data_IF_330966777682
#
_entry.id   IF_330966777682
#
_cell.length_a   1.000
_cell.length_b   1.000
_cell.length_c   1.000
_cell.angle_alpha   90.00
_cell.angle_beta   90.00
_cell.angle_gamma   90.00
#
_symmetry.space_group_name_H-M   'P 1'
#
loop_
_entity.id
_entity.type
_entity.pdbx_description
1 polymer ?
#
# COMPACT_ATOMS: atom_id res chain seq x y z
N UNK A 1 -2.20 -15.01 17.17
CA UNK A 1 -1.54 -15.55 16.18
C UNK A 1 -2.38 -15.87 14.75
N UNK A 2 -2.45 -15.66 13.81
CA UNK A 2 -2.65 -15.78 12.37
C UNK A 2 -1.61 -17.11 11.41
N UNK A 3 -2.25 -18.38 11.46
CA UNK A 3 -0.91 -19.29 10.90
C UNK A 3 -2.12 -19.19 9.42
N UNK A 4 -1.25 -18.72 8.57
CA UNK A 4 -1.43 -19.29 7.00
C UNK A 4 -0.71 -20.29 5.89
N UNK A 5 -1.83 -21.10 5.46
CA UNK A 5 -0.64 -21.83 4.31
C UNK A 5 -1.31 -21.25 2.77
N UNK A 6 0.43 -20.56 2.81
CA UNK A 6 0.51 -19.89 1.45
C UNK A 6 0.76 -20.86 0.52
N UNK A 7 0.46 -20.85 -0.53
CA UNK A 7 1.19 -21.29 -2.11
C UNK A 7 1.94 -20.64 -2.58
N UNK A 8 3.29 -20.95 -3.66
CA UNK A 8 3.87 -20.05 -4.01
C UNK A 8 3.23 -19.77 -5.44
N UNK A 9 3.27 -18.58 -6.13
CA UNK A 9 2.28 -18.63 -7.54
C UNK A 9 3.70 -19.34 -8.53
N UNK A 10 4.56 -19.05 -8.77
CA UNK A 10 5.51 -19.19 -9.76
C UNK A 10 6.11 -20.78 -9.47
N UNK A 11 6.36 -21.17 -8.58
CA UNK A 11 6.30 -22.34 -7.89
C UNK A 11 5.70 -23.36 -7.14
N UNK A 12 4.95 -24.58 -7.59
CA UNK A 12 4.09 -25.35 -6.52
C UNK A 12 4.26 -25.65 -5.13
N UNK A 13 5.44 -24.97 -4.84
CA UNK A 13 5.51 -25.02 -3.00
C UNK A 13 4.70 -24.42 -2.64
N UNK A 14 4.19 -25.15 -1.32
CA UNK A 14 3.50 -24.74 -0.24
C UNK A 14 4.13 -24.43 1.10
N UNK A 15 4.00 -23.22 1.94
CA UNK A 15 4.77 -22.72 3.34
C UNK A 15 3.74 -22.33 4.13
N UNK A 16 4.10 -23.00 5.71
CA UNK A 16 2.95 -22.26 6.55
C UNK A 16 4.08 -21.05 7.03
N UNK A 17 3.23 -19.79 7.15
CA UNK A 17 3.64 -18.53 8.17
C UNK A 17 2.46 -18.55 9.27
N UNK A 18 3.88 -17.93 10.03
CA UNK A 18 2.71 -17.26 11.50
C UNK A 18 2.28 -15.83 11.53
N UNK A 19 1.57 -15.21 11.58
CA UNK A 19 1.81 -13.75 11.52
C UNK A 19 0.97 -13.07 12.96
N UNK A 20 2.13 -12.37 13.51
CA UNK A 20 1.74 -12.13 14.83
C UNK A 20 1.30 -10.56 14.46
N UNK A 21 1.07 -10.10 15.84
CA UNK A 21 1.28 -8.51 15.50
C UNK A 21 1.76 -7.50 15.35
N UNK A 22 1.57 -6.31 14.60
CA UNK A 22 0.21 -6.11 14.45
C UNK A 22 -0.60 -6.56 12.95
N UNK A 23 -0.04 -7.24 12.21
CA UNK A 23 -0.57 -8.13 11.03
C UNK A 23 -1.33 -8.89 10.89
N UNK A 24 -1.72 -9.70 12.61
CA UNK A 24 -2.57 -10.44 13.09
C UNK A 24 -4.15 -9.95 12.45
N UNK A 25 -4.32 -8.62 13.00
CA UNK A 25 -5.56 -7.44 12.76
C UNK A 25 -5.79 -7.74 10.72
N UNK A 26 -5.08 -8.22 10.08
CA UNK A 26 -5.65 -7.91 8.71
C UNK A 26 -6.26 -8.85 8.13
N UNK A 27 -7.20 -8.54 6.84
CA UNK A 27 -8.61 -9.18 6.53
C UNK A 27 -7.84 -9.70 5.24
N UNK A 28 -7.72 -11.32 5.67
CA UNK A 28 -7.10 -12.26 4.48
C UNK A 28 -8.13 -13.09 4.27
N UNK A 29 -8.36 -13.67 3.07
CA UNK A 29 -9.20 -14.54 2.63
C UNK A 29 -8.69 -15.68 1.82
N UNK A 30 -9.18 -16.83 2.26
CA UNK A 30 -8.82 -18.29 1.20
C UNK A 30 -9.44 -17.76 -0.42
N UNK A 31 -8.16 -17.60 -1.22
CA UNK A 31 -7.59 -17.23 -2.36
C UNK A 31 -7.53 -15.85 -3.12
N UNK A 32 -6.92 -14.90 -2.31
CA UNK A 32 -6.33 -13.79 -1.61
C UNK A 32 -4.76 -14.04 -2.16
N UNK A 33 -4.09 -12.97 -2.85
CA UNK A 33 -3.14 -12.68 -3.25
C UNK A 33 -2.23 -12.32 -2.26
N UNK A 34 -1.25 -12.69 -2.00
CA UNK A 34 -0.60 -12.03 -1.12
C UNK A 34 0.73 -12.22 -1.12
N UNK A 35 1.85 -11.01 -0.41
CA UNK A 35 3.37 -10.81 -0.55
C UNK A 35 3.48 -10.85 0.57
N UNK A 36 4.46 -11.06 1.38
CA UNK A 36 4.90 -11.91 2.95
C UNK A 36 6.38 -11.51 2.28
N UNK A 37 6.90 -11.00 3.72
CA UNK A 37 8.19 -10.37 4.03
C UNK A 37 8.10 -10.67 5.52
N UNK A 38 8.97 -11.92 6.01
CA UNK A 38 9.41 -12.34 7.51
C UNK A 38 10.63 -12.48 7.78
N UNK A 39 11.04 -13.39 8.59
CA UNK A 39 12.22 -14.02 9.03
C UNK A 39 11.88 -15.39 8.97
N UNK A 40 12.74 -16.44 9.36
CA UNK A 40 12.51 -17.22 9.24
C UNK A 40 13.34 -18.13 11.17
N UNK A 41 12.37 -18.18 11.63
CA UNK A 41 12.79 -18.49 12.77
C UNK A 41 12.14 -19.96 13.57
N UNK A 42 13.18 -20.79 14.27
CA UNK A 42 12.90 -22.39 14.46
C UNK A 42 12.43 -22.83 13.85
N UNK A 43 12.31 -22.89 12.30
CA UNK A 43 11.90 -24.27 11.25
C UNK A 43 10.82 -23.72 10.64
N UNK A 44 10.09 -22.05 11.19
CA UNK A 44 8.79 -21.58 10.55
C UNK A 44 9.35 -20.10 10.31
N UNK A 45 8.46 -19.60 9.44
CA UNK A 45 8.26 -18.57 8.61
C UNK A 45 7.50 -16.91 9.59
N UNK A 46 8.09 -16.55 10.04
CA UNK A 46 7.39 -15.29 11.13
C UNK A 46 7.23 -14.27 10.64
N UNK A 47 5.85 -13.44 10.53
CA UNK A 47 5.68 -11.95 10.03
C UNK A 47 5.45 -11.04 11.60
N UNK A 48 6.01 -10.79 12.01
CA UNK A 48 6.02 -9.29 13.01
C UNK A 48 6.20 -8.06 12.77
N UNK A 49 6.50 -7.09 13.33
CA UNK A 49 6.91 -6.06 13.17
C UNK A 49 8.02 -5.74 12.46
N UNK A 50 9.24 -6.55 12.53
CA UNK A 50 10.38 -6.23 11.23
C UNK A 50 9.62 -6.48 10.06
N UNK A 51 8.57 -7.80 9.67
CA UNK A 51 8.01 -7.93 8.28
C UNK A 51 7.08 -7.09 8.26
N UNK A 52 6.35 -7.38 6.98
CA UNK A 52 5.26 -7.08 6.16
C UNK A 52 4.58 -7.80 5.64
N UNK A 53 3.15 -7.30 6.02
CA UNK A 53 2.00 -8.37 5.35
C UNK A 53 1.44 -7.36 4.33
N UNK A 54 1.40 -7.58 2.80
CA UNK A 54 0.52 -6.84 1.71
C UNK A 54 -0.14 -7.96 1.15
N UNK A 55 -1.95 -7.92 1.23
CA UNK A 55 -2.37 -8.03 0.60
C UNK A 55 -3.00 -7.21 -1.02
N UNK A 56 -2.99 -7.99 -2.11
CA UNK A 56 -3.43 -7.73 -3.16
C UNK A 56 -1.98 -6.95 -3.91
N UNK A 57 -0.80 -7.41 -4.02
CA UNK A 57 -0.23 -6.59 -4.14
C UNK A 57 0.36 -6.13 -5.47
N UNK A 58 -0.26 -6.73 -6.62
CA UNK A 58 -0.95 -6.38 -7.98
C UNK A 58 -1.69 -5.08 -7.58
N UNK A 59 -2.31 -4.70 -6.61
CA UNK A 59 -3.15 -3.28 -7.04
C UNK A 59 -2.50 -2.48 -6.51
N UNK A 60 -1.81 -1.55 -7.67
CA UNK A 60 -1.19 -0.18 -6.84
C UNK A 60 -2.16 1.05 -6.22
N UNK A 61 -2.04 1.37 -5.01
CA UNK A 61 -2.89 2.59 -4.60
C UNK A 61 -1.62 3.70 -4.25
N UNK A 62 -2.21 4.85 -4.85
CA UNK A 62 -1.72 6.18 -4.45
C UNK A 62 -1.27 6.52 -3.02
N UNK A 63 0.39 7.34 -2.88
CA UNK A 63 0.78 7.32 -1.65
C UNK A 63 -0.73 8.22 -1.21
N UNK A 64 -0.83 9.59 -1.62
CA UNK A 64 -1.89 10.41 -1.79
C UNK A 64 -3.39 9.53 -1.11
N UNK A 65 -3.96 8.79 -1.68
CA UNK A 65 -5.31 7.96 -1.14
C UNK A 65 -5.18 7.46 -0.26
N UNK A 66 -3.60 6.85 -0.11
CA UNK A 66 -3.32 5.96 1.60
C UNK A 66 -3.52 6.74 2.72
N UNK A 67 -2.64 8.39 2.42
CA UNK A 67 -2.62 9.33 3.55
C UNK A 67 -4.39 9.65 3.97
N UNK A 68 -5.01 9.92 2.61
CA UNK A 68 -6.51 10.73 2.47
C UNK A 68 -7.20 9.35 3.72
N UNK A 69 -7.14 8.07 3.10
CA UNK A 69 -7.70 6.95 3.62
C UNK A 69 -7.48 7.11 5.53
N UNK A 70 -6.34 7.28 5.81
CA UNK A 70 -6.36 7.87 7.62
C UNK A 70 -7.37 8.76 8.25
N UNK A 71 -8.27 9.67 7.71
CA UNK A 71 -9.07 10.29 7.71
C UNK A 71 -10.55 9.78 7.77
N UNK A 72 -10.47 9.37 6.63
CA UNK A 72 -11.66 8.43 6.41
C UNK A 72 -11.41 7.65 5.12
N UNK A 73 -11.38 6.40 5.18
CA UNK A 73 -11.55 4.93 4.15
C UNK A 73 -12.49 5.28 3.46
N UNK A 74 -13.59 5.43 4.11
CA UNK A 74 -14.92 5.20 2.54
C UNK A 74 -14.72 7.11 1.87
N UNK A 75 -14.28 7.76 2.17
CA UNK A 75 -14.09 8.92 1.93
C UNK A 75 -12.91 8.92 0.71
N UNK A 76 -11.95 8.36 0.63
CA UNK A 76 -10.73 7.91 0.28
C UNK A 76 -11.06 7.13 -0.89
N UNK A 77 -11.80 6.20 -0.86
CA UNK A 77 -12.11 5.12 -1.59
C UNK A 77 -13.46 5.75 -2.93
N UNK A 78 -14.05 6.60 -2.01
CA UNK A 78 -15.39 7.14 -3.21
C UNK A 78 -14.42 8.24 -3.84
N UNK A 79 -13.75 8.91 -3.54
CA UNK A 79 -12.75 9.87 -4.19
C UNK A 79 -12.16 9.49 -4.99
N UNK A 80 -11.14 8.03 -5.63
CA UNK A 80 -10.58 7.39 -6.09
C UNK A 80 -11.65 6.73 -7.21
N UNK A 81 -12.69 6.48 -6.86
CA UNK A 81 -13.66 5.47 -7.86
C UNK A 81 -14.00 6.90 -8.67
N UNK A 82 -14.89 7.87 -8.40
CA UNK A 82 -15.55 8.91 -8.54
C UNK A 82 -15.05 10.01 -9.31
N UNK A 83 -13.47 10.12 -9.01
CA UNK A 83 -12.60 11.27 -9.79
C UNK A 83 -13.54 12.63 -9.56
N UNK A 84 -13.10 12.60 -8.26
CA UNK A 84 -13.89 13.94 -7.34
C UNK A 84 -14.82 15.10 -8.07
N UNK A 85 -15.88 13.83 -8.60
CA UNK A 85 -17.43 14.62 -9.58
C UNK A 85 -17.73 15.97 -8.57
N UNK A 86 -17.44 16.99 -9.44
CA UNK A 86 -17.08 18.16 -9.35
C UNK A 86 -17.55 19.30 -8.39
N UNK A 87 -16.91 19.96 -7.79
CA UNK A 87 -17.41 21.48 -7.20
C UNK A 87 -16.47 22.02 -6.05
N UNK A 88 -14.91 21.41 -6.31
CA UNK A 88 -14.31 22.17 -5.79
C UNK A 88 -13.43 23.51 -6.15
N UNK A 89 -12.89 24.33 -5.43
CA UNK A 89 -11.88 25.79 -5.92
C UNK A 89 -10.39 24.81 -5.93
N UNK A 90 -10.51 24.59 -7.26
CA UNK A 90 -8.69 23.95 -7.51
C UNK A 90 -7.84 25.13 -7.41
N UNK A 91 -7.80 26.04 -7.12
CA UNK A 91 -6.92 27.52 -7.48
C UNK A 91 -5.94 27.16 -6.79
N UNK A 92 -5.78 26.24 -5.20
CA UNK A 92 -4.41 26.18 -5.12
C UNK A 92 -3.73 25.38 -4.96
N UNK A 93 -4.35 23.98 -5.58
CA UNK A 93 -3.99 22.58 -6.44
C UNK A 93 -3.14 23.00 -7.67
N UNK A 94 -3.63 24.19 -8.33
CA UNK A 94 -2.84 24.67 -9.53
C UNK A 94 -1.83 25.40 -9.46
N UNK A 95 -1.56 26.04 -8.48
CA UNK A 95 -0.71 26.98 -7.88
C UNK A 95 0.35 25.66 -7.35
N UNK A 96 -0.26 25.22 -6.76
CA UNK A 96 0.67 24.09 -5.92
C UNK A 96 1.94 23.05 -6.98
N UNK A 97 0.74 22.79 -8.59
CA UNK A 97 1.65 22.12 -9.76
C UNK A 97 2.03 23.28 -10.57
N UNK A 98 2.32 24.43 -10.65
CA UNK A 98 2.90 25.16 -11.35
C UNK A 98 4.13 25.28 -10.21
N UNK A 99 4.10 25.84 -9.27
CA UNK A 99 5.60 25.73 -7.90
C UNK A 99 6.57 24.55 -8.13
N UNK A 100 5.24 23.16 -8.01
CA UNK A 100 6.33 22.30 -7.83
C UNK A 100 6.83 21.74 -9.33
N UNK A 101 6.32 22.02 -10.88
CA UNK A 101 6.84 22.21 -12.15
C UNK A 101 8.08 23.02 -12.33
N UNK A 102 7.80 24.27 -11.66
CA UNK A 102 9.06 25.47 -11.99
C UNK A 102 9.98 25.14 -10.75
N UNK A 103 9.96 24.25 -9.80
CA UNK A 103 11.01 23.83 -9.09
C UNK A 103 12.35 22.79 -9.84
N UNK A 104 11.60 21.77 -10.13
CA UNK A 104 11.64 20.83 -11.37
C UNK A 104 12.62 21.33 -12.53
N UNK A 105 11.65 22.13 -13.16
CA UNK A 105 12.76 22.52 -14.05
C UNK A 105 14.48 23.08 -13.75
N UNK A 106 14.36 24.54 -12.72
CA UNK A 106 15.23 24.79 -12.48
C UNK A 106 16.49 24.05 -11.45
N UNK A 107 15.81 22.66 -10.56
CA UNK A 107 16.99 21.52 -10.38
C UNK A 107 17.57 21.16 -11.15
N UNK A 108 16.33 20.41 -12.13
CA UNK A 108 16.96 19.42 -13.62
C UNK A 108 17.76 20.33 -14.41
N UNK A 109 17.49 21.65 -14.78
CA UNK A 109 18.77 22.41 -15.50
C UNK A 109 19.69 22.81 -14.73
N UNK A 110 19.84 23.18 -13.39
CA UNK A 110 20.76 23.16 -12.66
C UNK A 110 21.07 24.82 -12.85
N UNK A 111 19.72 25.75 -12.89
CA UNK A 111 19.65 26.84 -13.31
C UNK A 111 19.86 28.05 -12.33
N UNK A 112 21.40 28.22 -11.82
CA UNK A 112 21.62 28.98 -10.39
C UNK A 112 21.23 30.51 -10.46
#
# INVERSE_FOLDING_TARGET
DLKLVVKNIGNATSGTCIIKSPWNSSIVREGDVVSLRGTYVDGEWVVEWSGILVTNPDNLISGTSVVGSLFCMRKAILSEIFDELGEGEYKHLVIGCVVHQLLQEVLQKKIR
#
